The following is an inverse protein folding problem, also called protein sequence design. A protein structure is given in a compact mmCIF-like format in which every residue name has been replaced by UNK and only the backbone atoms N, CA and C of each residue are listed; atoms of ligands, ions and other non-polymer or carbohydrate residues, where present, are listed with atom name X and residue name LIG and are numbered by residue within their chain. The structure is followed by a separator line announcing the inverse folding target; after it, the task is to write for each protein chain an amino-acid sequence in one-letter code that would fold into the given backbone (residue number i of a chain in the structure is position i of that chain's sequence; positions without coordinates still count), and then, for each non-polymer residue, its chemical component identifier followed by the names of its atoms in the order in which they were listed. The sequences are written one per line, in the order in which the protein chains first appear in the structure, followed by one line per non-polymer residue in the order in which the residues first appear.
data_IF_891448165603
#
_entry.id   IF_891448165603
#
_cell.length_a   1.000
_cell.length_b   1.000
_cell.length_c   1.000
_cell.angle_alpha   90.00
_cell.angle_beta   90.00
_cell.angle_gamma   90.00
#
_symmetry.space_group_name_H-M   'P 1'
#
loop_
_entity.id
_entity.type
_entity.pdbx_description
1 polymer ?
#
# COMPACT_ATOMS: atom_id res chain seq x y z
N UNK A 1 18.90 -4.64 37.22
CA UNK A 1 19.65 -2.97 36.78
C UNK A 1 18.52 -2.04 36.39
N UNK A 2 18.65 -1.14 37.14
CA UNK A 2 17.30 0.73 37.18
C UNK A 2 17.20 0.60 35.61
N UNK A 3 16.25 0.30 35.21
CA UNK A 3 15.38 1.04 33.71
C UNK A 3 15.49 2.56 33.53
N UNK A 4 16.30 3.26 33.09
CA UNK A 4 16.54 5.03 33.07
C UNK A 4 15.07 5.19 31.80
N UNK A 5 14.26 5.36 32.12
CA UNK A 5 13.22 6.22 31.50
C UNK A 5 13.76 7.50 31.20
N UNK A 6 14.61 7.68 29.80
CA UNK A 6 14.66 8.72 29.35
C UNK A 6 13.96 9.34 28.27
N UNK A 7 13.31 10.65 28.41
CA UNK A 7 12.68 10.93 27.60
C UNK A 7 12.71 10.65 25.68
N UNK A 8 12.20 10.29 25.17
CA UNK A 8 12.44 10.00 23.74
C UNK A 8 12.95 11.37 23.25
N UNK A 9 14.55 11.32 22.38
CA UNK A 9 15.06 12.22 22.01
C UNK A 9 14.19 12.87 20.45
N UNK A 10 14.12 14.09 20.41
CA UNK A 10 13.11 14.39 18.98
C UNK A 10 13.97 13.95 17.48
N UNK A 11 12.57 13.76 17.09
CA UNK A 11 13.77 13.33 15.28
C UNK A 11 14.01 14.20 14.87
N UNK A 12 13.72 15.57 14.98
CA UNK A 12 14.53 17.35 14.55
C UNK A 12 16.47 16.88 15.48
N UNK A 13 16.10 16.54 16.59
CA UNK A 13 17.24 16.68 17.44
C UNK A 13 18.24 15.37 16.72
N UNK A 14 17.59 14.28 16.53
CA UNK A 14 18.91 13.17 15.95
C UNK A 14 19.10 13.82 14.16
N UNK A 15 18.62 14.28 13.50
CA UNK A 15 18.68 14.68 12.53
C UNK A 15 20.03 15.87 12.41
N UNK A 16 20.11 16.71 13.48
CA UNK A 16 20.42 17.69 13.91
C UNK A 16 21.98 17.11 14.16
N UNK A 17 22.13 15.88 14.89
CA UNK A 17 23.31 15.06 15.29
C UNK A 17 23.46 14.47 13.90
N UNK A 18 22.76 13.87 13.11
CA UNK A 18 23.46 13.27 11.90
C UNK A 18 24.32 14.60 11.33
N UNK A 19 23.28 15.95 10.99
CA UNK A 19 24.03 17.03 10.10
C UNK A 19 25.14 16.97 10.42
N UNK A 20 25.74 16.90 11.68
CA UNK A 20 27.01 16.92 12.53
C UNK A 20 28.23 16.00 12.58
N UNK A 21 27.65 15.24 11.24
CA UNK A 21 28.21 13.92 11.24
C UNK A 21 28.71 12.72 12.62
N UNK A 22 27.58 13.40 14.07
CA UNK A 22 27.82 12.49 15.07
C UNK A 22 26.93 10.70 14.08
N UNK A 23 27.56 10.03 14.86
CA UNK A 23 27.25 8.57 15.22
C UNK A 23 25.44 8.37 15.79
N UNK A 24 24.80 8.30 15.02
CA UNK A 24 23.51 8.38 15.44
C UNK A 24 22.99 6.74 15.20
N UNK A 25 23.66 5.59 15.71
CA UNK A 25 23.10 4.34 15.06
C UNK A 25 22.08 3.55 16.53
N UNK A 26 22.57 4.18 17.75
CA UNK A 26 21.49 4.26 18.88
C UNK A 26 20.29 4.22 18.66
N UNK A 27 20.01 5.30 17.60
CA UNK A 27 18.78 5.93 17.25
C UNK A 27 17.87 4.80 16.05
N UNK A 28 18.22 4.18 15.56
CA UNK A 28 18.51 2.91 14.62
C UNK A 28 17.81 1.68 15.41
N UNK A 29 16.10 1.27 15.11
CA UNK A 29 16.02 -0.33 15.66
C UNK A 29 16.32 -1.17 14.54
N UNK A 30 16.60 -0.45 13.61
CA UNK A 30 16.90 -1.51 12.15
C UNK A 30 15.76 -2.58 12.15
N UNK A 31 14.23 -1.93 12.52
CA UNK A 31 13.41 -2.73 12.36
C UNK A 31 12.14 -1.65 11.15
N UNK A 32 12.98 -2.52 9.73
CA UNK A 32 11.87 -2.03 8.61
C UNK A 32 11.05 -2.62 8.18
N UNK A 33 10.22 -2.72 8.54
CA UNK A 33 8.95 -3.44 7.45
C UNK A 33 9.01 -2.90 6.20
N UNK A 34 9.50 -3.92 5.19
CA UNK A 34 9.81 -3.84 3.99
C UNK A 34 7.81 -4.02 3.81
N UNK A 35 7.32 -3.03 3.63
CA UNK A 35 6.12 -3.09 2.23
C UNK A 35 6.26 -4.05 1.51
N UNK A 36 5.54 -4.95 0.89
CA UNK A 36 5.54 -6.27 0.26
C UNK A 36 5.75 -5.02 -0.95
N UNK A 37 6.90 -5.95 -1.78
CA UNK A 37 6.98 -5.52 -3.11
C UNK A 37 6.15 -5.62 -4.20
N UNK A 38 5.69 -4.40 -5.15
CA UNK A 38 4.75 -4.39 -5.59
C UNK A 38 5.23 -5.63 -6.89
N UNK A 39 4.05 -6.82 -6.36
CA UNK A 39 4.08 -7.82 -7.82
C UNK A 39 3.74 -7.50 -9.20
N UNK A 40 4.70 -7.58 -10.22
CA UNK A 40 4.04 -6.96 -11.39
C UNK A 40 3.48 -8.28 -12.44
N UNK A 41 2.44 -7.83 -13.10
CA UNK A 41 2.16 -9.09 -13.75
C UNK A 41 1.27 -8.69 -15.37
N UNK A 42 1.94 -9.02 -16.73
CA UNK A 42 1.73 -8.78 -18.03
C UNK A 42 0.31 -9.06 -18.16
N UNK A 43 -0.77 -8.09 -18.93
CA UNK A 43 -2.28 -8.55 -19.05
C UNK A 43 -2.01 -8.14 -20.47
N UNK A 44 -2.64 -8.56 -21.57
CA UNK A 44 -2.75 -8.23 -22.90
C UNK A 44 -4.44 -7.67 -22.64
N UNK A 45 -4.64 -6.19 -23.30
CA UNK A 45 -5.85 -5.54 -23.26
C UNK A 45 -5.93 -5.02 -24.82
N UNK A 46 -7.31 -4.97 -24.94
CA UNK A 46 -7.40 -4.80 -26.67
C UNK A 46 -7.63 -3.34 -26.81
N UNK A 47 -7.21 -2.87 -28.35
CA UNK A 47 -7.01 -1.32 -28.19
C UNK A 47 -8.04 -0.63 -27.83
N UNK A 48 -9.36 -0.82 -28.73
CA UNK A 48 -10.74 -0.55 -28.02
C UNK A 48 -10.97 -0.20 -26.60
N UNK A 49 -10.73 -1.50 -25.86
CA UNK A 49 -10.68 -1.40 -24.26
C UNK A 49 -9.73 -0.59 -23.46
N UNK A 50 -8.65 -0.35 -23.92
CA UNK A 50 -7.84 0.43 -23.44
C UNK A 50 -8.01 1.63 -23.97
N UNK A 51 -9.03 2.04 -25.20
CA UNK A 51 -9.53 3.71 -25.10
C UNK A 51 -10.91 3.93 -24.30
N UNK A 52 -11.23 3.03 -24.58
CA UNK A 52 -12.40 3.32 -23.16
C UNK A 52 -11.67 3.26 -21.72
N UNK A 53 -10.64 2.82 -21.32
CA UNK A 53 -9.94 3.09 -19.79
C UNK A 53 -9.65 4.72 -20.46
N UNK A 54 -9.30 4.69 -21.12
CA UNK A 54 -8.43 6.07 -21.23
C UNK A 54 -8.85 7.23 -21.48
N UNK A 55 -10.09 7.34 -21.91
CA UNK A 55 -11.40 8.15 -21.47
C UNK A 55 -11.96 8.47 -20.49
N UNK A 56 -12.27 7.50 -19.71
CA UNK A 56 -12.48 7.25 -18.20
C UNK A 56 -11.64 8.11 -17.16
N UNK A 57 -10.18 7.43 -17.09
CA UNK A 57 -9.40 7.86 -16.86
C UNK A 57 -9.02 9.78 -16.88
N UNK A 58 -8.83 9.91 -17.99
CA UNK A 58 -9.01 11.77 -18.47
C UNK A 58 -10.39 12.23 -17.58
N UNK A 59 -11.01 11.61 -17.98
CA UNK A 59 -12.74 12.33 -17.01
C UNK A 59 -12.55 12.35 -15.60
N UNK A 60 -11.89 11.32 -15.03
CA UNK A 60 -11.71 11.72 -13.94
C UNK A 60 -10.42 12.24 -13.38
N UNK A 61 -9.50 12.57 -14.24
CA UNK A 61 -8.01 12.94 -13.56
C UNK A 61 -7.63 12.26 -12.92
N UNK A 62 -7.71 10.63 -13.75
CA UNK A 62 -6.41 9.53 -12.29
C UNK A 62 -5.92 9.13 -13.47
N UNK A 63 -4.92 8.28 -13.25
CA UNK A 63 -3.86 7.25 -14.00
C UNK A 63 -4.94 6.26 -14.48
N UNK A 64 -4.79 5.25 -15.67
CA UNK A 64 -5.61 4.01 -16.14
C UNK A 64 -5.12 3.14 -15.03
N UNK A 65 -3.98 2.81 -14.42
CA UNK A 65 -3.94 1.76 -13.35
C UNK A 65 -4.73 2.12 -12.11
N UNK A 66 -5.31 3.38 -11.65
CA UNK A 66 -6.32 4.01 -10.80
C UNK A 66 -7.63 3.13 -11.11
N UNK A 67 -8.12 3.54 -12.09
CA UNK A 67 -9.09 2.82 -12.78
C UNK A 67 -9.24 0.98 -12.72
N UNK A 68 -8.26 0.56 -13.46
CA UNK A 68 -8.30 -0.79 -13.41
C UNK A 68 -7.86 -1.37 -11.98
N UNK A 69 -7.33 -0.89 -10.89
CA UNK A 69 -7.04 -1.28 -9.65
C UNK A 69 -8.65 -1.34 -8.62
N UNK A 70 -9.21 -0.10 -9.18
CA UNK A 70 -10.40 0.21 -8.70
C UNK A 70 -11.28 -0.89 -9.11
N UNK A 71 -11.82 -0.88 -10.42
CA UNK A 71 -12.41 -2.47 -11.32
C UNK A 71 -12.26 -3.19 -10.40
N UNK A 72 -10.81 -4.08 -10.54
CA UNK A 72 -10.63 -5.08 -9.78
C UNK A 72 -10.96 -5.15 -8.48
N UNK A 73 -10.51 -4.99 -7.53
CA UNK A 73 -10.98 -4.81 -6.58
C UNK A 73 -12.14 -5.17 -6.19
N UNK A 74 -13.18 -4.12 -6.73
CA UNK A 74 -14.70 -4.13 -6.96
C UNK A 74 -15.25 -5.76 -7.40
N UNK A 75 -15.05 -6.14 -8.58
CA UNK A 75 -14.79 -7.36 -8.96
C UNK A 75 -14.82 -9.05 -7.93
N UNK A 76 -13.42 -8.65 -7.26
CA UNK A 76 -13.15 -9.38 -6.16
C UNK A 76 -14.17 -9.16 -4.93
N UNK A 77 -14.31 -7.78 -4.37
CA UNK A 77 -15.39 -7.95 -4.03
C UNK A 77 -16.92 -8.37 -3.73
N UNK A 78 -17.10 -8.28 -4.91
CA UNK A 78 -18.61 -8.99 -5.27
C UNK A 78 -18.80 -10.27 -5.43
N UNK A 79 -17.50 -11.09 -5.88
CA UNK A 79 -17.22 -12.36 -5.93
C UNK A 79 -17.14 -12.52 -3.93
N UNK A 80 -16.09 -12.30 -3.30
CA UNK A 80 -15.69 -12.59 -1.95
C UNK A 80 -17.48 -12.79 -1.35
N UNK A 81 -18.16 -11.44 -1.37
CA UNK A 81 -19.87 -11.35 -0.81
C UNK A 81 -20.54 -12.64 -1.13
N UNK A 82 -20.52 -12.69 -2.49
CA UNK A 82 -20.91 -13.98 -3.52
C UNK A 82 -20.89 -15.34 -2.64
N UNK A 83 -19.67 -15.45 -2.51
CA UNK A 83 -19.28 -16.73 -1.73
C UNK A 83 -19.61 -17.14 -0.47
N UNK A 84 -19.52 -16.00 -0.01
CA UNK A 84 -19.64 -15.95 1.80
C UNK A 84 -21.64 -16.18 1.87
N UNK A 85 -22.23 -15.21 0.98
CA UNK A 85 -23.22 -15.94 0.96
C UNK A 85 -23.88 -17.55 0.49
N UNK A 86 -23.36 -17.74 -0.66
CA UNK A 86 -23.55 -19.17 -0.44
C UNK A 86 -23.22 -20.11 0.53
N UNK A 87 -21.89 -20.04 1.00
CA UNK A 87 -21.61 -20.92 2.61
C UNK A 87 -22.27 -20.65 3.60
N UNK A 88 -22.99 -19.04 3.69
CA UNK A 88 -24.34 -19.00 4.99
C UNK A 88 -25.42 -19.67 4.74
N UNK A 89 -25.74 -20.08 2.92
CA UNK A 89 -26.56 -20.72 3.43
C UNK A 89 -26.61 -22.12 2.66
N UNK A 90 -25.25 -22.78 2.92
CA UNK A 90 -25.00 -24.35 3.14
C UNK A 90 -24.69 -24.92 4.63
N UNK A 91 -24.73 -23.55 5.67
CA UNK A 91 -24.47 -23.80 6.72
C UNK A 91 -26.24 -23.98 7.61
N UNK A 92 -27.08 -23.47 7.02
CA UNK A 92 -28.23 -23.74 7.77
C UNK A 92 -28.92 -25.11 7.02
#
# INVERSE_FOLDING_TARGET
MPKTSSKPIDAEEIAQMADQGQDISAHFTNEFTVKRLVQRVNVDFTSPMLKELDCEAETLNVSRQAIIKTMLREALDRRYLAKQARQARQAR
#
